data_IF_157638378542
#
_entry.id   IF_157638378542
#
_cell.length_a   1.000
_cell.length_b   1.000
_cell.length_c   1.000
_cell.angle_alpha   90.00
_cell.angle_beta   90.00
_cell.angle_gamma   90.00
#
_symmetry.space_group_name_H-M   'P 1'
#
loop_
_entity.id
_entity.type
_entity.pdbx_description
1 polymer ?
#
# COMPACT_ATOMS: atom_id res chain seq x y z
N UNK A 1 -5.02 -19.41 17.71
CA UNK A 1 -4.41 -18.29 17.40
C UNK A 1 -4.00 -17.98 15.90
N UNK A 2 -4.94 -17.73 15.02
CA UNK A 2 -4.52 -17.90 14.05
C UNK A 2 -4.04 -16.31 13.14
N UNK A 3 -2.57 -17.04 13.92
CA UNK A 3 -2.05 -15.44 12.89
C UNK A 3 -2.05 -15.35 11.69
N UNK A 4 -2.77 -14.00 11.13
CA UNK A 4 -2.84 -13.47 9.74
C UNK A 4 -1.86 -13.84 9.16
N UNK A 5 -0.89 -14.75 8.13
CA UNK A 5 0.15 -14.70 7.71
C UNK A 5 0.11 -13.46 6.78
N UNK A 6 1.72 -13.42 7.15
CA UNK A 6 2.21 -12.02 6.27
C UNK A 6 2.13 -12.07 5.05
N UNK A 7 2.38 -12.77 4.44
CA UNK A 7 1.63 -12.72 3.16
C UNK A 7 0.60 -12.36 3.12
N UNK A 8 -0.94 -12.83 3.86
CA UNK A 8 -2.31 -11.91 3.48
C UNK A 8 -2.01 -10.38 3.09
N UNK A 9 -1.22 -10.09 4.53
CA UNK A 9 -1.00 -8.64 4.72
C UNK A 9 -0.26 -7.79 3.66
N UNK A 10 0.98 -8.22 3.18
CA UNK A 10 1.58 -7.82 2.11
C UNK A 10 0.88 -7.95 1.06
N UNK A 11 0.12 -8.94 0.66
CA UNK A 11 -0.44 -9.01 -0.94
C UNK A 11 -1.86 -8.20 -0.36
N UNK A 12 -2.65 -7.87 0.51
CA UNK A 12 -3.73 -6.84 0.94
C UNK A 12 -3.30 -5.54 0.24
N UNK A 13 -1.31 -4.75 1.05
CA UNK A 13 -1.17 -3.67 0.43
C UNK A 13 -0.34 -3.35 -0.69
N UNK A 14 0.12 -4.44 -1.28
CA UNK A 14 0.58 -4.49 -2.54
C UNK A 14 -0.07 -4.45 -3.52
N UNK A 15 -1.43 -5.39 -3.61
CA UNK A 15 -2.75 -5.02 -4.33
C UNK A 15 -2.95 -3.31 -4.88
N UNK A 16 -3.52 -2.23 -3.73
CA UNK A 16 -3.83 -1.16 -4.17
C UNK A 16 -2.61 -0.30 -4.37
N UNK A 17 -1.66 -0.68 -3.76
CA UNK A 17 -0.22 -0.11 -4.07
C UNK A 17 -0.11 0.25 -5.64
N UNK A 18 -0.32 -0.73 -6.08
CA UNK A 18 0.10 -0.90 -7.91
C UNK A 18 -1.19 -0.68 -8.55
N UNK A 19 -2.39 -0.32 -8.17
CA UNK A 19 -3.13 0.73 -9.01
C UNK A 19 -2.76 1.97 -8.91
N UNK A 20 -2.82 2.59 -7.28
CA UNK A 20 -2.13 3.73 -7.16
C UNK A 20 -0.99 3.86 -8.01
N UNK A 21 0.17 3.19 -8.11
CA UNK A 21 1.59 3.48 -9.10
C UNK A 21 0.91 3.39 -10.30
N UNK A 22 0.10 2.16 -10.65
CA UNK A 22 -0.26 2.53 -12.23
C UNK A 22 -0.83 4.19 -12.83
N UNK A 23 -1.82 4.63 -11.58
CA UNK A 23 -2.34 6.01 -12.16
C UNK A 23 -1.00 7.08 -11.70
N UNK A 24 -0.48 7.25 -10.91
CA UNK A 24 0.39 8.19 -10.31
C UNK A 24 1.68 8.14 -11.74
N UNK A 25 1.99 7.00 -12.60
CA UNK A 25 2.93 6.85 -13.35
C UNK A 25 2.14 7.49 -14.71
N UNK A 26 0.91 7.42 -14.93
CA UNK A 26 -0.51 7.55 -15.95
C UNK A 26 0.35 9.44 -15.96
N UNK A 27 -0.13 9.78 -14.71
CA UNK A 27 -0.43 11.14 -14.24
C UNK A 27 0.51 11.81 -14.73
N UNK A 28 2.31 11.38 -14.12
CA UNK A 28 3.57 11.85 -14.00
C UNK A 28 4.10 11.96 -15.69
N UNK A 29 3.79 11.12 -16.21
CA UNK A 29 4.52 11.17 -17.47
C UNK A 29 3.43 11.57 -18.51
N UNK A 30 2.15 12.06 -18.23
CA UNK A 30 1.25 12.69 -19.20
C UNK A 30 1.69 14.63 -18.45
N UNK A 31 1.76 14.64 -16.95
CA UNK A 31 2.19 16.03 -16.86
C UNK A 31 3.78 16.32 -17.35
N UNK A 32 4.88 15.59 -17.33
CA UNK A 32 6.28 14.79 -17.72
C UNK A 32 6.40 14.24 -18.75
N UNK A 33 5.88 14.87 -19.96
CA UNK A 33 6.05 14.75 -21.07
C UNK A 33 7.66 13.71 -21.56
N UNK A 34 7.78 12.65 -21.49
CA UNK A 34 9.31 11.95 -21.81
C UNK A 34 9.57 11.93 -23.14
N UNK A 35 8.78 12.65 -24.13
CA UNK A 35 9.31 12.68 -25.72
C UNK A 35 10.16 13.99 -25.89
N UNK A 36 9.33 15.14 -24.81
CA UNK A 36 10.16 16.75 -25.20
C UNK A 36 11.19 16.37 -24.06
N UNK A 37 11.51 15.99 -23.03
CA UNK A 37 13.31 15.68 -22.08
C UNK A 37 14.22 15.29 -22.40
N UNK A 38 13.65 14.29 -23.34
CA UNK A 38 15.58 13.40 -23.71
C UNK A 38 15.16 13.25 -25.08
N UNK A 39 15.22 14.17 -25.84
CA UNK A 39 15.13 14.33 -27.32
C UNK A 39 16.80 13.95 -27.86
N UNK A 40 17.33 14.45 -26.66
CA UNK A 40 19.19 14.57 -26.97
C UNK A 40 19.76 13.35 -26.29
N UNK A 41 18.94 12.38 -25.27
CA UNK A 41 19.96 10.98 -24.15
C UNK A 41 18.94 10.46 -25.46
N UNK A 42 19.53 9.00 -26.13
CA UNK A 42 18.91 7.93 -26.40
C UNK A 42 18.55 7.29 -25.61
N UNK A 43 18.19 7.49 -24.28
CA UNK A 43 17.14 6.34 -23.55
C UNK A 43 15.69 5.79 -23.66
N UNK A 44 15.73 4.67 -24.45
CA UNK A 44 14.87 4.21 -24.77
C UNK A 44 13.34 4.46 -23.74
N UNK A 45 12.06 5.72 -24.11
CA UNK A 45 10.87 5.72 -23.79
C UNK A 45 10.28 4.65 -22.85
N UNK A 46 10.84 3.37 -23.12
CA UNK A 46 10.00 2.14 -22.36
C UNK A 46 11.02 1.95 -20.67
N UNK A 47 12.50 2.59 -21.29
CA UNK A 47 12.94 2.61 -20.33
C UNK A 47 12.73 3.26 -18.83
N UNK A 48 11.95 4.83 -19.36
CA UNK A 48 11.72 5.91 -18.65
C UNK A 48 10.30 5.43 -17.56
N UNK A 49 9.33 4.34 -18.52
CA UNK A 49 8.11 4.05 -18.44
C UNK A 49 8.46 3.20 -17.32
N UNK A 50 9.31 2.33 -17.25
CA UNK A 50 9.28 1.28 -16.17
C UNK A 50 10.07 1.74 -15.37
N UNK A 51 10.90 2.54 -14.95
CA UNK A 51 11.63 3.08 -13.65
C UNK A 51 10.57 4.41 -13.19
N UNK A 52 9.87 4.95 -13.98
CA UNK A 52 8.73 5.77 -13.28
C UNK A 52 7.49 4.42 -12.38
N UNK A 53 7.16 3.65 -13.11
CA UNK A 53 6.02 2.41 -12.45
C UNK A 53 7.42 1.81 -11.27
N UNK A 54 8.44 1.46 -11.46
CA UNK A 54 9.05 0.93 -9.92
C UNK A 54 9.08 2.09 -8.88
N UNK A 55 9.50 3.36 -9.25
CA UNK A 55 9.25 4.61 -8.49
C UNK A 55 8.00 4.52 -7.83
N UNK A 56 6.89 4.83 -8.38
CA UNK A 56 6.08 4.71 -7.71
C UNK A 56 5.36 3.65 -6.99
N UNK A 57 5.69 2.45 -8.06
CA UNK A 57 4.87 1.37 -6.78
C UNK A 57 5.90 1.14 -4.84
N UNK A 58 7.27 1.43 -5.63
CA UNK A 58 7.92 1.38 -4.12
C UNK A 58 7.29 2.30 -2.94
N UNK A 59 6.84 3.86 -3.63
CA UNK A 59 6.32 5.14 -3.36
C UNK A 59 5.06 4.77 -2.16
N UNK A 60 3.97 3.76 -3.27
CA UNK A 60 2.73 3.84 -2.69
C UNK A 60 2.78 2.58 -2.14
N UNK A 61 3.90 1.47 -1.77
CA UNK A 61 4.03 0.20 -1.21
C UNK A 61 4.73 1.09 0.19
N UNK A 62 5.53 1.96 0.53
CA UNK A 62 5.98 2.65 1.64
C UNK A 62 5.03 3.68 2.68
N UNK A 63 4.11 4.18 1.37
CA UNK A 63 3.01 5.17 2.18
C UNK A 63 1.82 4.14 2.45
N UNK A 64 1.35 2.88 2.02
CA UNK A 64 0.31 2.42 2.42
C UNK A 64 1.21 1.07 3.26
N UNK A 65 2.51 0.72 3.45
CA UNK A 65 2.83 0.28 4.99
C UNK A 65 2.59 0.81 6.00
N UNK A 66 3.16 2.27 5.65
CA UNK A 66 3.13 3.68 6.85
C UNK A 66 1.90 3.65 7.06
N UNK A 67 1.19 3.98 6.34
CA UNK A 67 -0.31 4.29 7.06
C UNK A 67 -0.59 2.65 7.04
N UNK A 68 -0.83 1.52 7.27
CA UNK A 68 -1.04 0.56 7.75
C UNK A 68 -0.39 0.23 9.15
N UNK A 69 0.82 0.69 8.99
CA UNK A 69 1.57 0.41 10.38
C UNK A 69 0.66 1.84 11.45
N UNK A 70 0.60 2.51 11.01
CA UNK A 70 0.14 4.07 11.76
C UNK A 70 -1.61 3.54 12.44
N UNK A 71 -2.05 2.97 11.33
CA UNK A 71 -3.46 2.38 11.67
C UNK A 71 -3.62 0.90 12.82
N UNK A 72 -2.14 0.30 12.83
CA UNK A 72 -2.11 -0.81 13.59
C UNK A 72 -2.67 -0.75 15.00
N UNK A 73 -2.10 0.34 15.83
CA UNK A 73 -2.51 0.32 17.40
C UNK A 73 -3.65 0.23 17.28
N UNK A 74 -4.81 0.82 16.34
CA UNK A 74 -6.20 0.80 16.82
C UNK A 74 -7.16 -0.30 16.91
N UNK A 75 -6.24 -1.06 15.48
CA UNK A 75 -7.64 -2.81 14.53
C UNK A 75 -6.82 -3.55 15.99
N UNK A 76 -5.90 -3.68 16.68
CA UNK A 76 -4.94 -4.47 17.41
C UNK A 76 -6.15 -4.26 19.12
N UNK A 77 -5.96 -2.71 19.33
CA UNK A 77 -6.52 -2.52 20.24
C UNK A 77 -8.24 -2.74 20.68
N UNK A 78 -8.95 -2.60 19.09
CA UNK A 78 -10.33 -2.73 19.05
C UNK A 78 -10.52 -4.04 19.33
N UNK A 79 -9.97 -5.09 18.73
CA UNK A 79 -10.21 -6.43 18.62
C UNK A 79 -9.96 -6.89 20.14
N UNK A 80 -8.76 -6.49 20.81
CA UNK A 80 -8.92 -7.07 22.30
C UNK A 80 -9.95 -6.44 23.08
N UNK A 81 -10.03 -5.20 22.73
CA UNK A 81 -11.52 -4.52 23.09
C UNK A 81 -12.79 -5.46 23.11
N UNK A 82 -12.64 -5.66 22.26
CA UNK A 82 -14.17 -6.40 21.54
C UNK A 82 -13.99 -8.12 22.32
N UNK A 83 -13.02 -8.87 22.07
CA UNK A 83 -12.83 -9.58 23.30
C UNK A 83 -12.91 -9.67 24.62
N UNK A 84 -12.80 -8.40 25.69
CA UNK A 84 -12.92 -8.12 26.45
C UNK A 84 -14.52 -8.25 26.87
N UNK A 85 -15.47 -7.50 26.06
CA UNK A 85 -16.68 -7.34 25.54
C UNK A 85 -17.15 -8.22 25.85
N UNK A 86 -17.31 -9.69 25.13
CA UNK A 86 -17.50 -10.83 25.08
C UNK A 86 -17.21 -11.54 26.28
N UNK A 87 -16.28 -11.60 27.04
CA UNK A 87 -15.62 -11.96 27.96
C UNK A 87 -16.73 -11.22 29.21
N UNK A 88 -17.05 -10.38 29.20
CA UNK A 88 -17.74 -9.25 30.17
C UNK A 88 -18.91 -9.96 30.06
N UNK A 89 -19.90 -10.04 29.01
CA UNK A 89 -21.13 -10.15 28.95
C UNK A 89 -21.30 -11.75 29.55
N UNK A 90 -20.15 -12.50 28.82
CA UNK A 90 -20.90 -14.39 29.16
C UNK A 90 -20.66 -14.42 31.00
N UNK A 91 -19.89 -13.66 31.52
CA UNK A 91 -19.39 -13.73 33.54
C UNK A 91 -20.63 -13.16 33.70
N UNK A 92 -21.43 -12.40 33.20
CA UNK A 92 -22.56 -11.77 33.82
C UNK A 92 -23.83 -12.23 33.66
N UNK A 93 -24.20 -13.40 32.88
CA UNK A 93 -24.90 -14.34 32.51
C UNK A 93 -24.93 -15.46 33.67
N UNK A 94 -24.04 -15.57 34.67
CA UNK A 94 -23.58 -17.03 35.35
C UNK A 94 -23.76 -16.50 37.02
#
# INVERSE_FOLDING_TARGET
>A
MDSIPLIQRVVAILWPSFITAGIATILFTTAFDPAVIFVEYDISRIGLYSICFFLFWCFGAITATTTCYFLKPCSAINKARAEQAQAAAANSDN
#
